data_IF_474821439294
#
_entry.id   IF_474821439294
#
_cell.length_a   1.000
_cell.length_b   1.000
_cell.length_c   1.000
_cell.angle_alpha   90.00
_cell.angle_beta   90.00
_cell.angle_gamma   90.00
#
_symmetry.space_group_name_H-M   'P 1'
#
loop_
_entity.id
_entity.type
_entity.pdbx_description
1 polymer ?
#
# COMPACT_ATOMS: atom_id res chain seq x y z
N UNK A 1 12.37 -12.21 -5.25
CA UNK A 1 12.26 -11.08 -4.87
C UNK A 1 12.00 -9.87 -4.41
N UNK A 2 11.07 -9.43 -5.31
CA UNK A 2 10.41 -8.43 -5.58
C UNK A 2 9.44 -8.28 -4.03
N UNK A 3 8.97 -9.32 -3.51
CA UNK A 3 8.06 -9.10 -2.42
C UNK A 3 9.15 -8.65 -0.78
N UNK A 4 10.35 -9.43 -1.17
CA UNK A 4 11.63 -9.57 0.59
C UNK A 4 11.52 -8.12 0.23
N UNK A 5 12.08 -7.33 -0.86
CA UNK A 5 12.91 -6.13 -1.14
C UNK A 5 11.85 -5.07 -0.83
N UNK A 6 10.47 -5.28 -1.18
CA UNK A 6 9.24 -4.43 -0.72
C UNK A 6 9.60 -4.23 1.03
N UNK A 7 9.15 -5.81 1.50
CA UNK A 7 9.14 -5.76 2.88
C UNK A 7 10.43 -5.17 3.89
N UNK A 8 11.46 -5.26 3.04
CA UNK A 8 12.78 -4.52 3.78
C UNK A 8 12.39 -3.52 3.77
N UNK A 9 12.34 -2.34 2.99
CA UNK A 9 11.98 -1.08 2.69
C UNK A 9 11.30 -0.74 3.72
N UNK A 10 10.00 -1.19 3.51
CA UNK A 10 8.97 -0.44 4.45
C UNK A 10 9.33 -1.21 5.81
N UNK A 11 9.97 -2.00 6.82
CA UNK A 11 10.57 -2.22 7.89
C UNK A 11 11.39 -1.01 8.24
N UNK A 12 12.16 -0.47 7.10
CA UNK A 12 13.00 0.77 7.46
C UNK A 12 12.74 1.78 7.43
N UNK A 13 11.56 2.52 7.18
CA UNK A 13 10.77 3.33 7.31
C UNK A 13 10.31 3.91 8.21
N UNK A 14 10.43 5.23 8.54
CA UNK A 14 10.24 5.93 10.20
C UNK A 14 8.74 5.99 10.38
N UNK A 15 7.79 6.05 11.59
CA UNK A 15 6.76 6.69 12.08
C UNK A 15 6.06 7.21 10.48
N UNK A 16 6.29 8.56 10.81
CA UNK A 16 5.69 9.65 9.54
C UNK A 16 6.14 8.82 8.27
N UNK A 17 7.10 8.02 7.82
CA UNK A 17 7.07 7.76 6.46
C UNK A 17 6.21 6.78 5.94
N UNK A 18 5.83 5.98 6.84
CA UNK A 18 5.26 4.66 7.01
C UNK A 18 3.26 5.66 6.90
N UNK A 19 3.46 6.46 8.05
CA UNK A 19 1.96 7.41 7.18
C UNK A 19 1.55 7.83 6.14
N UNK A 20 3.01 8.58 6.27
CA UNK A 20 2.72 9.35 4.33
C UNK A 20 2.74 8.10 3.29
N UNK A 21 3.05 7.10 3.75
CA UNK A 21 3.01 5.93 2.32
C UNK A 21 1.95 5.72 2.61
N UNK A 22 1.32 5.31 3.69
CA UNK A 22 -0.47 4.74 3.53
C UNK A 22 -1.49 5.87 3.29
N UNK A 23 -0.66 7.21 3.33
CA UNK A 23 -2.10 8.12 2.70
C UNK A 23 -1.96 7.61 1.47
N UNK A 24 -0.47 7.52 0.85
CA UNK A 24 -0.32 7.67 -0.36
C UNK A 24 -1.26 6.53 -1.28
N UNK A 25 -1.14 5.50 -0.47
CA UNK A 25 -1.44 4.29 -1.29
C UNK A 25 -2.73 4.62 -1.17
N UNK A 26 -4.04 4.24 0.12
CA UNK A 26 -4.81 4.90 -0.08
C UNK A 26 -5.68 5.86 -1.25
N UNK A 27 -4.96 6.85 -1.27
CA UNK A 27 -5.58 7.75 -2.52
C UNK A 27 -5.56 7.41 -3.63
N UNK A 28 -4.06 6.57 -3.71
CA UNK A 28 -3.97 5.93 -5.64
C UNK A 28 -4.76 4.65 -5.63
N UNK A 29 -5.32 3.81 -4.25
CA UNK A 29 -6.34 2.58 -4.68
C UNK A 29 -7.78 3.64 -4.57
N UNK A 30 -8.08 4.91 -4.54
CA UNK A 30 -9.18 5.81 -4.65
C UNK A 30 -9.22 5.96 -6.02
N UNK A 31 -8.09 6.42 -6.71
CA UNK A 31 -8.55 7.05 -8.22
C UNK A 31 -8.29 5.71 -9.42
N UNK A 32 -7.67 4.27 -8.91
CA UNK A 32 -7.78 3.77 -9.60
C UNK A 32 -9.33 2.76 -9.39
N UNK A 33 -9.79 2.52 -8.22
CA UNK A 33 -11.28 2.26 -8.26
C UNK A 33 -12.12 3.43 -8.92
N UNK A 34 -11.84 4.59 -8.83
CA UNK A 34 -12.30 5.74 -10.19
C UNK A 34 -12.25 5.31 -11.62
N UNK A 35 -11.11 4.85 -11.58
CA UNK A 35 -10.89 4.25 -13.68
C UNK A 35 -11.68 3.12 -13.41
N UNK A 36 -11.71 2.30 -12.94
CA UNK A 36 -11.96 1.08 -12.88
C UNK A 36 -13.85 1.39 -13.33
N UNK A 37 -14.35 2.19 -12.43
CA UNK A 37 -15.71 2.57 -12.49
C UNK A 37 -15.83 3.02 -14.24
N UNK A 38 -15.21 4.19 -14.80
CA UNK A 38 -14.90 4.59 -15.92
C UNK A 38 -14.98 3.21 -17.11
N UNK A 39 -14.62 2.12 -16.54
CA UNK A 39 -14.40 0.85 -17.82
C UNK A 39 -12.75 0.65 -17.86
N UNK A 40 -11.58 1.35 -17.36
CA UNK A 40 -10.44 0.73 -17.30
C UNK A 40 -10.05 -0.78 -16.54
N UNK A 41 -9.98 -1.78 -17.15
CA UNK A 41 -10.16 -3.23 -16.88
C UNK A 41 -8.27 -3.03 -16.23
N UNK A 42 -7.34 -2.32 -16.65
CA UNK A 42 -6.54 -2.77 -16.59
C UNK A 42 -5.94 -2.26 -14.71
N UNK A 43 -6.84 -1.41 -14.46
CA UNK A 43 -6.41 -0.73 -13.37
C UNK A 43 -6.69 -1.77 -12.01
N UNK A 44 -7.70 -3.32 -12.52
CA UNK A 44 -7.85 -4.50 -11.38
C UNK A 44 -6.31 -4.89 -10.97
N UNK A 45 -5.45 -5.35 -11.64
CA UNK A 45 -4.37 -5.96 -11.38
C UNK A 45 -3.79 -4.81 -10.41
N UNK A 46 -3.51 -3.27 -10.35
CA UNK A 46 -3.00 -2.45 -9.87
C UNK A 46 -3.87 -2.51 -8.68
N UNK A 47 -5.17 -2.51 -8.64
CA UNK A 47 -5.81 -2.44 -7.24
C UNK A 47 -5.07 -3.83 -5.82
N UNK A 48 -4.79 -4.84 -6.88
CA UNK A 48 -4.96 -5.89 -6.26
C UNK A 48 -3.53 -5.69 -5.45
N UNK A 49 -2.54 -5.28 -6.48
CA UNK A 49 -0.96 -5.19 -5.83
C UNK A 49 -1.37 -3.69 -4.99
N UNK A 50 -1.97 -3.04 -4.92
CA UNK A 50 -1.94 -1.57 -4.29
C UNK A 50 -2.34 -2.00 -2.61
N UNK A 51 -3.57 -2.64 -2.26
CA UNK A 51 -4.34 -3.78 -1.41
C UNK A 51 -3.04 -4.50 -0.69
N UNK A 52 -2.30 -4.80 -1.33
CA UNK A 52 -1.17 -6.17 -0.54
C UNK A 52 -0.24 -5.02 0.05
N UNK A 53 -0.08 -4.10 -0.63
CA UNK A 53 1.10 -2.82 -0.16
C UNK A 53 0.47 -2.87 1.11
N UNK A 54 -0.55 -2.15 0.96
CA UNK A 54 -1.09 -1.52 2.10
C UNK A 54 -1.45 -2.40 2.92
N UNK A 55 -1.96 -3.28 3.46
CA UNK A 55 -2.05 -4.05 4.58
C UNK A 55 -0.52 -4.56 4.68
N UNK A 56 0.28 -4.47 4.41
CA UNK A 56 1.69 -4.93 5.04
C UNK A 56 2.03 -4.05 5.61
N UNK A 57 1.53 -2.29 4.97
CA UNK A 57 2.32 -0.92 5.63
C UNK A 57 1.00 -0.88 6.66
N UNK A 58 0.29 -1.55 7.16
CA UNK A 58 -0.87 -1.51 8.53
C UNK A 58 -0.62 -2.47 8.94
N UNK A 59 -0.18 -3.66 8.61
CA UNK A 59 0.38 -4.69 9.37
C UNK A 59 1.64 -4.45 10.54
N UNK A 60 2.78 -3.75 9.70
CA UNK A 60 3.98 -2.87 9.79
C UNK A 60 3.50 -2.16 11.18
N UNK A 61 2.51 -1.38 10.55
CA UNK A 61 2.26 0.02 11.88
C UNK A 61 1.87 -0.47 12.92
N UNK A 62 0.68 -1.68 12.81
CA UNK A 62 0.16 -2.45 13.97
C UNK A 62 1.53 -2.82 15.18
N UNK A 63 2.05 -3.50 14.44
CA UNK A 63 3.03 -4.37 15.11
C UNK A 63 3.67 -2.94 16.19
N UNK A 64 4.56 -2.21 15.38
CA UNK A 64 5.06 -1.03 15.78
C UNK A 64 4.56 0.07 17.23
N UNK A 65 2.84 -0.50 17.18
CA UNK A 65 1.92 0.50 17.93
C UNK A 65 1.81 -0.38 19.36
N UNK A 66 1.85 -1.75 18.84
CA UNK A 66 1.78 -2.63 20.12
C UNK A 66 2.76 -2.81 21.20
N UNK A 67 4.13 -2.43 20.35
CA UNK A 67 5.79 -2.47 21.11
C UNK A 67 5.78 -1.01 22.03
#
# INVERSE_FOLDING_TARGET
>A
MKRREELDKMLDLSAEELQAETARLKESLFRLKFKLALGEVDAVKRIRDEKQSLARLQTISRQRQQN
#
